data_IF_628468060403
#
_entry.id   IF_628468060403
#
_cell.length_a   1.000
_cell.length_b   1.000
_cell.length_c   1.000
_cell.angle_alpha   90.00
_cell.angle_beta   90.00
_cell.angle_gamma   90.00
#
_symmetry.space_group_name_H-M   'P 1'
#
loop_
_entity.id
_entity.type
_entity.pdbx_description
1 polymer ?
#
# COMPACT_ATOMS: atom_id res chain seq x y z
N UNK A 1 -25.55 -27.96 19.97
CA UNK A 1 -24.43 -27.41 20.60
C UNK A 1 -23.45 -27.33 18.80
N UNK A 2 -23.65 -26.49 17.93
CA UNK A 2 -22.53 -26.68 16.99
C UNK A 2 -21.22 -26.08 17.44
N UNK A 3 -20.43 -26.91 16.94
CA UNK A 3 -18.85 -26.90 17.74
C UNK A 3 -17.95 -25.45 15.96
N UNK A 4 -18.15 -24.41 16.75
CA UNK A 4 -17.27 -23.58 15.38
C UNK A 4 -15.93 -24.37 14.64
N UNK A 5 -16.34 -24.23 13.70
CA UNK A 5 -15.08 -24.97 12.72
C UNK A 5 -14.51 -23.92 12.24
N UNK A 6 -14.46 -22.42 12.54
CA UNK A 6 -13.87 -21.25 11.73
C UNK A 6 -12.05 -21.66 12.58
N UNK A 7 -11.83 -21.84 13.33
CA UNK A 7 -10.72 -22.39 13.69
C UNK A 7 -9.73 -23.31 12.96
N UNK A 8 -10.33 -24.32 12.82
CA UNK A 8 -9.52 -25.41 11.73
C UNK A 8 -9.41 -24.88 10.13
N UNK A 9 -10.69 -23.93 9.82
CA UNK A 9 -10.62 -23.39 8.55
C UNK A 9 -9.18 -22.65 8.78
N UNK A 10 -8.46 -21.65 9.42
CA UNK A 10 -7.61 -20.70 9.83
C UNK A 10 -6.42 -21.93 9.70
N UNK A 11 -6.40 -22.58 10.44
CA UNK A 11 -4.95 -24.24 10.94
C UNK A 11 -4.78 -24.44 9.27
N UNK A 12 -6.37 -25.11 8.84
CA UNK A 12 -5.54 -25.27 7.18
C UNK A 12 -5.05 -24.34 6.31
N UNK A 13 -5.64 -23.61 6.10
CA UNK A 13 -4.88 -21.98 5.52
C UNK A 13 -3.43 -21.77 5.83
N UNK A 14 -3.52 -21.73 7.10
CA UNK A 14 -1.47 -21.27 7.74
C UNK A 14 -1.13 -22.37 6.78
N UNK A 15 -1.04 -23.98 7.21
CA UNK A 15 -0.36 -24.73 6.76
C UNK A 15 -0.60 -25.06 5.34
N UNK A 16 -1.41 -24.95 4.22
CA UNK A 16 -1.22 -24.79 2.98
C UNK A 16 -0.45 -23.91 2.36
N UNK A 17 -0.39 -22.74 2.99
CA UNK A 17 0.26 -21.59 2.61
C UNK A 17 1.71 -21.80 2.59
N UNK A 18 2.20 -22.24 4.12
CA UNK A 18 3.34 -22.82 4.18
C UNK A 18 4.03 -24.06 3.18
N UNK A 19 3.04 -25.07 3.34
CA UNK A 19 3.50 -25.89 2.35
C UNK A 19 3.88 -25.48 0.34
N UNK A 20 2.81 -24.27 0.50
CA UNK A 20 2.82 -24.00 -0.84
C UNK A 20 4.12 -23.02 -0.70
N UNK A 21 4.80 -22.30 0.10
CA UNK A 21 6.08 -21.42 0.34
C UNK A 21 7.09 -22.53 0.23
N UNK A 22 7.14 -23.66 0.85
CA UNK A 22 8.31 -24.72 0.80
C UNK A 22 8.38 -25.10 -0.50
N UNK A 23 7.30 -25.74 -1.54
CA UNK A 23 7.44 -25.97 -2.43
C UNK A 23 7.80 -24.95 -3.93
N UNK A 24 7.68 -23.94 -3.53
CA UNK A 24 8.84 -22.82 -4.46
C UNK A 24 9.59 -22.71 -4.10
N UNK A 25 10.06 -22.64 -2.72
CA UNK A 25 11.38 -22.74 -2.30
C UNK A 25 11.99 -23.70 -3.19
N UNK A 26 11.80 -25.07 -2.68
CA UNK A 26 12.62 -26.61 -3.32
C UNK A 26 12.44 -26.19 -5.20
N UNK A 27 11.42 -25.64 -5.46
CA UNK A 27 11.63 -25.62 -6.71
C UNK A 27 13.06 -24.63 -7.54
N UNK A 28 13.21 -23.33 -6.79
CA UNK A 28 14.10 -22.47 -7.17
C UNK A 28 15.69 -22.97 -6.69
N UNK A 29 16.03 -23.54 -5.85
CA UNK A 29 17.24 -24.56 -5.24
C UNK A 29 17.61 -25.96 -5.59
N UNK A 30 16.98 -26.68 -6.87
CA UNK A 30 17.64 -27.62 -7.40
C UNK A 30 18.84 -27.39 -8.33
N UNK A 31 20.00 -28.21 -7.65
CA UNK A 31 21.40 -27.60 -8.56
C UNK A 31 21.08 -28.55 -9.82
N UNK A 32 21.75 -28.23 -11.02
CA UNK A 32 21.93 -29.16 -12.23
C UNK A 32 23.29 -30.04 -11.38
N UNK A 33 22.71 -31.69 -11.55
CA UNK A 33 23.90 -32.00 -10.90
C UNK A 33 24.50 -32.65 -12.43
N UNK A 34 26.45 -32.88 -12.51
CA UNK A 34 26.69 -33.33 -13.13
C UNK A 34 27.56 -34.33 -12.54
N UNK A 35 27.85 -35.46 -12.29
CA UNK A 35 28.20 -36.65 -11.46
C UNK A 35 29.90 -37.03 -11.75
N UNK A 36 30.07 -36.25 -10.68
CA UNK A 36 31.54 -36.91 -9.76
C UNK A 36 31.72 -36.40 -8.48
N UNK A 37 32.03 -37.55 -7.95
CA UNK A 37 33.40 -38.12 -6.99
C UNK A 37 32.54 -37.59 -5.24
N UNK A 38 32.70 -38.62 -4.26
CA UNK A 38 32.11 -38.64 -3.30
C UNK A 38 33.74 -38.58 -2.00
N UNK A 39 32.89 -37.13 -1.44
CA UNK A 39 33.40 -37.39 0.27
C UNK A 39 32.74 -36.64 1.21
N UNK A 40 32.11 -37.23 2.29
CA UNK A 40 31.23 -36.25 2.59
C UNK A 40 31.42 -35.11 3.28
N UNK A 41 31.05 -33.62 2.79
CA UNK A 41 31.66 -32.56 3.09
C UNK A 41 30.53 -32.61 4.35
N UNK A 42 31.25 -32.30 5.84
CA UNK A 42 30.27 -32.08 7.00
C UNK A 42 29.18 -30.33 6.25
N UNK A 43 28.09 -30.65 6.40
CA UNK A 43 27.39 -29.58 5.78
C UNK A 43 27.14 -28.48 7.16
N UNK A 44 28.21 -27.02 7.21
CA UNK A 44 28.12 -25.96 8.00
C UNK A 44 26.86 -25.42 7.94
N UNK A 45 26.09 -25.57 8.82
CA UNK A 45 24.45 -25.15 8.74
C UNK A 45 24.56 -23.16 8.63
N UNK A 46 24.48 -23.18 7.34
CA UNK A 46 24.22 -21.67 6.66
C UNK A 46 23.47 -21.22 7.49
N UNK A 47 23.41 -20.17 8.39
CA UNK A 47 22.85 -19.32 9.35
C UNK A 47 21.48 -19.10 8.75
N UNK A 48 20.48 -19.15 9.15
CA UNK A 48 18.72 -19.10 8.87
C UNK A 48 19.06 -17.75 8.70
N UNK A 49 18.48 -17.20 7.47
CA UNK A 49 18.17 -15.87 6.97
C UNK A 49 17.67 -15.28 8.39
N UNK A 50 18.63 -14.10 8.55
CA UNK A 50 18.08 -13.05 9.43
C UNK A 50 16.51 -12.51 9.28
N UNK A 51 15.54 -12.79 9.47
CA UNK A 51 14.20 -11.95 8.93
C UNK A 51 14.63 -10.90 9.47
N UNK A 52 15.16 -9.85 8.59
CA UNK A 52 14.80 -8.27 9.60
C UNK A 52 13.56 -8.23 9.50
N UNK A 53 12.79 -7.87 10.62
CA UNK A 53 11.40 -7.25 10.85
C UNK A 53 11.60 -5.65 11.29
N UNK A 54 10.74 -4.98 9.91
CA UNK A 54 10.97 -3.87 10.73
C UNK A 54 10.45 -3.21 11.78
N UNK A 55 11.62 -2.17 12.23
CA UNK A 55 11.31 -1.60 13.31
C UNK A 55 9.99 -0.30 13.00
N UNK A 56 8.98 -0.61 13.34
CA UNK A 56 7.53 -0.06 13.03
C UNK A 56 7.89 1.34 13.80
N UNK A 57 8.81 1.41 14.84
CA UNK A 57 8.82 3.09 15.89
C UNK A 57 9.24 4.15 15.33
N UNK A 58 10.41 3.36 14.39
CA UNK A 58 11.99 3.80 14.46
C UNK A 58 12.46 4.50 12.60
N UNK A 59 12.02 3.10 11.97
CA UNK A 59 12.33 3.58 10.84
C UNK A 59 11.64 4.08 9.87
N UNK A 60 12.33 4.85 9.06
CA UNK A 60 12.07 5.77 7.77
C UNK A 60 11.39 5.35 6.56
N UNK A 61 11.56 4.04 6.18
CA UNK A 61 11.42 3.37 4.75
C UNK A 61 10.86 1.97 5.54
N UNK A 62 8.99 2.01 5.44
CA UNK A 62 8.78 1.23 5.88
C UNK A 62 7.83 0.24 4.73
N UNK A 63 8.19 -1.28 4.12
CA UNK A 63 7.36 -2.01 3.55
C UNK A 63 6.55 -3.41 4.50
N UNK A 64 5.28 -3.05 4.54
CA UNK A 64 4.40 -3.91 5.13
C UNK A 64 2.95 -4.57 3.87
N UNK A 65 3.69 -4.37 2.46
CA UNK A 65 2.43 -4.57 1.64
C UNK A 65 2.22 -6.53 1.33
N UNK A 66 1.30 -6.49 1.47
CA UNK A 66 0.95 -8.14 1.25
C UNK A 66 1.03 -9.07 2.33
N UNK A 67 1.18 -8.20 3.33
CA UNK A 67 1.05 -8.74 5.03
C UNK A 67 -0.48 -9.04 5.59
N UNK A 68 -1.32 -9.19 4.14
CA UNK A 68 -2.68 -9.37 4.90
C UNK A 68 -3.10 -9.02 6.22
N UNK A 69 -2.90 -7.16 6.41
CA UNK A 69 -2.91 -6.79 7.53
C UNK A 69 -4.83 -6.08 7.21
N UNK A 70 -5.29 -6.25 7.99
CA UNK A 70 -6.45 -5.77 7.93
C UNK A 70 -7.00 -4.52 8.84
N UNK A 71 -5.79 -3.84 9.38
CA UNK A 71 -5.61 -2.06 9.99
C UNK A 71 -4.38 -2.16 9.86
N UNK A 72 -4.20 -0.64 10.27
CA UNK A 72 -2.83 -0.04 10.33
C UNK A 72 -2.62 -0.94 11.83
N UNK A 73 -0.55 -1.36 12.00
CA UNK A 73 -0.61 -1.55 13.36
C UNK A 73 0.02 -0.40 13.84
N UNK A 74 -0.36 -0.84 15.80
CA UNK A 74 -0.74 0.89 16.16
C UNK A 74 0.51 1.33 16.42
N UNK A 75 1.98 0.50 16.89
CA UNK A 75 2.87 0.79 16.85
C UNK A 75 3.55 2.35 15.48
N UNK A 76 2.80 2.16 14.18
CA UNK A 76 3.22 2.17 12.95
C UNK A 76 2.61 3.53 13.77
N UNK A 77 1.59 3.52 14.31
CA UNK A 77 1.04 5.55 14.45
C UNK A 77 1.81 6.28 15.16
N UNK A 78 2.72 5.98 15.59
CA UNK A 78 3.86 6.41 16.95
C UNK A 78 4.61 6.69 15.93
N UNK A 79 4.91 6.57 15.16
CA UNK A 79 6.21 6.42 14.05
C UNK A 79 6.27 7.79 13.46
N UNK A 80 7.57 8.96 13.91
CA UNK A 80 7.49 10.20 13.40
C UNK A 80 8.80 10.13 12.37
N UNK A 81 9.21 9.32 12.54
CA UNK A 81 10.59 9.09 11.31
C UNK A 81 9.90 8.63 9.98
N UNK A 82 8.83 8.00 9.62
CA UNK A 82 8.61 7.63 8.39
C UNK A 82 8.61 9.14 7.32
N UNK A 83 9.23 8.69 5.62
CA UNK A 83 9.63 9.02 4.60
C UNK A 83 8.55 8.46 3.67
N UNK A 84 9.06 7.05 4.11
CA UNK A 84 8.16 6.07 2.92
C UNK A 84 7.67 5.00 3.33
N UNK A 85 6.19 4.74 3.05
CA UNK A 85 5.36 4.07 3.62
C UNK A 85 4.43 2.92 2.95
N UNK A 86 4.56 1.47 2.20
CA UNK A 86 4.15 1.15 1.47
C UNK A 86 3.11 -0.21 2.79
N UNK A 87 1.86 0.25 2.90
CA UNK A 87 0.90 -0.40 3.06
C UNK A 87 -0.05 -1.23 1.77
N UNK A 88 0.73 -1.33 0.49
CA UNK A 88 -0.13 -1.92 -0.85
C UNK A 88 -0.14 -2.92 -0.44
N UNK A 89 -1.54 -4.03 -1.32
CA UNK A 89 -2.00 -5.20 -1.52
C UNK A 89 -2.25 -6.02 0.47
N UNK A 90 -2.95 -5.19 0.70
CA UNK A 90 -3.46 -5.66 2.01
C UNK A 90 -5.24 -6.23 1.80
N UNK A 91 -5.85 -5.61 3.35
CA UNK A 91 -7.00 -5.75 3.93
C UNK A 91 -7.61 -4.65 4.38
N UNK A 92 -7.14 -3.41 4.40
CA UNK A 92 -7.39 -2.23 4.99
C UNK A 92 -8.78 -1.74 5.11
N UNK A 93 -9.58 -1.33 5.61
CA UNK A 93 -10.55 -1.19 5.41
C UNK A 93 -10.60 0.54 5.68
N UNK A 94 -9.74 1.09 6.44
CA UNK A 94 -9.94 2.39 7.13
C UNK A 94 -8.41 3.14 7.68
N UNK A 95 -8.30 3.82 7.35
CA UNK A 95 -7.11 5.15 7.75
C UNK A 95 -7.41 5.45 9.36
N UNK A 96 -7.28 5.43 10.45
CA UNK A 96 -6.80 6.12 11.90
C UNK A 96 -7.22 7.47 11.74
N UNK A 97 -7.11 7.94 12.88
CA UNK A 97 -7.04 9.87 12.58
C UNK A 97 -5.85 10.11 13.24
N UNK A 98 -5.04 8.93 14.11
CA UNK A 98 -3.80 8.74 14.26
C UNK A 98 -2.68 8.82 13.88
N UNK A 99 -2.65 8.96 12.48
CA UNK A 99 -1.76 9.07 11.19
C UNK A 99 -1.12 9.82 10.93
N UNK A 100 -1.85 11.72 11.98
CA UNK A 100 -1.04 12.68 12.02
C UNK A 100 0.38 12.39 12.52
N UNK A 101 0.83 11.50 12.68
CA UNK A 101 2.38 11.39 13.05
C UNK A 101 3.20 11.84 12.20
N UNK A 102 2.69 11.10 11.17
CA UNK A 102 4.05 11.02 9.78
C UNK A 102 3.77 11.99 8.92
N UNK A 103 4.11 12.90 9.39
CA UNK A 103 4.62 14.11 9.07
C UNK A 103 5.60 14.87 8.24
N UNK A 104 6.15 13.76 8.24
CA UNK A 104 7.77 13.28 7.18
C UNK A 104 7.82 12.57 6.02
N UNK A 105 6.37 11.86 5.87
CA UNK A 105 6.30 10.95 4.52
C UNK A 105 6.09 12.12 3.36
N UNK A 106 6.59 11.76 2.49
CA UNK A 106 7.15 11.57 0.85
C UNK A 106 6.97 11.05 -0.05
N UNK A 107 6.44 9.24 0.33
CA UNK A 107 5.62 8.54 -0.53
C UNK A 107 5.26 7.58 0.48
N UNK A 108 3.74 7.76 -0.17
CA UNK A 108 2.83 6.73 0.51
C UNK A 108 2.32 5.92 -0.63
N UNK A 109 2.19 4.76 -0.52
CA UNK A 109 1.49 3.72 -1.19
C UNK A 109 0.59 2.67 -0.28
N UNK A 110 -0.89 2.67 -0.31
CA UNK A 110 -1.98 1.82 0.24
C UNK A 110 -2.72 1.39 -0.65
N UNK A 111 -2.61 1.28 -2.27
CA UNK A 111 -3.23 1.08 -3.55
C UNK A 111 -3.55 -0.82 -2.89
N UNK A 112 -4.73 -1.19 -3.42
CA UNK A 112 -5.18 -2.52 -3.87
C UNK A 112 -5.42 -2.79 -2.03
N UNK A 113 -6.45 -2.06 -1.60
CA UNK A 113 -6.91 -2.23 0.04
C UNK A 113 -8.64 -2.28 -0.63
N UNK A 114 -9.35 -2.18 0.46
CA UNK A 114 -10.60 -2.23 0.78
C UNK A 114 -10.91 -0.78 1.64
N UNK A 115 -10.15 0.66 1.28
CA UNK A 115 -10.38 1.46 1.72
C UNK A 115 -11.44 2.46 0.85
N UNK A 116 -12.79 2.42 2.35
CA UNK A 116 -13.81 3.43 1.56
C UNK A 116 -13.81 5.03 1.22
N UNK A 117 -12.99 5.35 2.40
CA UNK A 117 -12.89 7.08 2.38
C UNK A 117 -11.07 7.36 3.07
N UNK A 118 -10.85 8.48 2.63
CA UNK A 118 -9.21 8.67 2.99
C UNK A 118 -9.83 9.95 3.93
N UNK A 119 -9.01 9.66 5.17
CA UNK A 119 -9.14 10.36 6.31
C UNK A 119 -8.73 11.98 6.39
N UNK A 120 -10.01 13.09 7.22
CA UNK A 120 -9.04 14.42 6.92
C UNK A 120 -7.37 14.36 7.20
N UNK A 121 -6.90 14.17 8.45
CA UNK A 121 -5.86 13.93 9.04
C UNK A 121 -4.42 13.23 7.56
N UNK A 122 -4.83 13.27 6.40
CA UNK A 122 -4.14 13.04 5.49
C UNK A 122 -3.77 14.54 4.91
N UNK A 123 -4.07 15.95 5.91
CA UNK A 123 -3.59 17.39 5.68
C UNK A 123 -2.03 17.14 6.28
N UNK A 124 -1.95 16.77 7.08
CA UNK A 124 -0.44 16.06 7.95
C UNK A 124 0.40 15.71 7.07
N UNK A 125 0.40 15.16 5.93
CA UNK A 125 1.60 14.94 5.08
C UNK A 125 2.32 15.62 4.15
N UNK A 126 2.27 16.86 5.02
CA UNK A 126 2.48 18.10 4.26
C UNK A 126 4.02 18.42 3.20
N UNK A 127 4.76 16.88 3.65
CA UNK A 127 5.58 16.68 2.40
C UNK A 127 5.39 15.90 1.19
N UNK A 128 4.01 15.38 1.55
CA UNK A 128 3.70 13.77 0.21
C UNK A 128 4.00 14.36 -0.66
N UNK A 129 4.91 13.54 -1.86
CA UNK A 129 5.17 13.67 -3.09
C UNK A 129 4.43 12.52 -4.24
N UNK A 130 4.36 11.76 -3.43
CA UNK A 130 3.84 10.35 -3.58
C UNK A 130 2.73 9.88 -3.32
N UNK A 131 1.01 9.87 -3.50
CA UNK A 131 -0.09 9.21 -3.16
C UNK A 131 -0.44 7.82 -4.37
N UNK A 132 -0.19 6.45 -3.59
CA UNK A 132 -0.77 5.71 -4.59
C UNK A 132 -2.36 4.87 -3.61
N UNK A 133 -3.41 5.54 -3.69
CA UNK A 133 -4.29 4.90 -3.34
C UNK A 133 -5.25 4.05 -4.64
N UNK A 134 -4.59 3.69 -5.16
CA UNK A 134 -5.19 2.90 -6.53
C UNK A 134 -5.57 1.26 -5.78
N UNK A 135 -6.74 0.48 -6.63
CA UNK A 135 -7.64 -0.39 -6.61
C UNK A 135 -8.54 -0.16 -4.84
N UNK A 136 -9.01 0.91 -4.71
CA UNK A 136 -9.71 0.43 -3.56
C UNK A 136 -11.51 0.71 -3.90
N UNK A 137 -11.87 1.38 -3.07
CA UNK A 137 -13.43 1.30 -2.75
C UNK A 137 -13.85 2.84 -2.64
N UNK A 138 -12.72 3.91 -2.84
CA UNK A 138 -13.05 5.50 -2.61
C UNK A 138 -13.91 5.84 -3.30
N UNK A 139 -15.04 6.49 -2.88
CA UNK A 139 -16.00 7.10 -3.33
C UNK A 139 -16.22 8.44 -3.31
N UNK A 140 -15.08 9.38 -3.10
CA UNK A 140 -14.63 10.57 -3.00
C UNK A 140 -13.50 10.63 -1.99
N UNK A 141 -12.80 12.44 -2.67
CA UNK A 141 -11.78 12.96 -1.67
C UNK A 141 -11.92 13.07 -0.72
N UNK A 142 -11.47 13.72 0.85
CA UNK A 142 -10.96 14.55 1.61
C UNK A 142 -10.98 15.93 0.98
N UNK A 143 -11.67 17.43 1.36
CA UNK A 143 -11.48 18.89 0.63
C UNK A 143 -10.28 18.49 1.16
N UNK A 144 -9.65 18.21 2.30
CA UNK A 144 -8.21 18.16 2.46
C UNK A 144 -7.05 17.64 1.94
N UNK A 145 -7.79 17.18 1.04
CA UNK A 145 -6.17 16.34 -0.30
C UNK A 145 -5.85 17.92 -0.89
N UNK A 146 -6.87 19.45 -1.32
CA UNK A 146 -5.55 20.33 -1.56
C UNK A 146 -4.37 20.61 -0.68
N UNK A 147 -4.44 20.30 0.52
CA UNK A 147 -3.30 20.94 1.29
C UNK A 147 -2.14 20.17 1.00
N UNK A 148 -2.11 18.89 0.39
CA UNK A 148 -0.73 18.11 -0.17
C UNK A 148 -0.44 18.79 -1.13
N UNK A 149 0.21 20.60 -1.16
CA UNK A 149 0.84 21.21 -2.50
C UNK A 149 2.02 20.87 -2.71
N UNK A 150 2.81 19.88 -1.85
CA UNK A 150 4.16 19.29 -2.86
C UNK A 150 3.23 17.93 -3.12
N UNK A 151 2.37 17.34 -3.19
CA UNK A 151 2.05 16.39 -4.61
C UNK A 151 1.92 16.33 -6.03
N UNK A 152 3.23 14.67 -6.19
CA UNK A 152 3.35 14.93 -7.49
C UNK A 152 2.89 14.08 -8.62
N UNK A 153 2.91 12.96 -7.67
CA UNK A 153 1.83 11.84 -8.61
C UNK A 153 0.78 11.29 -7.86
N UNK A 154 -0.28 11.50 -8.12
CA UNK A 154 -1.94 10.98 -7.15
C UNK A 154 -2.25 9.64 -7.93
N UNK A 155 -2.12 8.54 -7.93
CA UNK A 155 -3.04 7.39 -8.39
C UNK A 155 -4.52 7.11 -7.73
N UNK A 156 -5.21 7.13 -7.97
CA UNK A 156 -6.76 6.99 -7.69
C UNK A 156 -7.36 6.19 -8.63
N UNK A 157 -6.81 5.20 -9.41
CA UNK A 157 -7.24 4.52 -10.19
C UNK A 157 -8.00 3.33 -9.68
N UNK A 158 -8.42 2.72 -10.37
CA UNK A 158 -9.83 1.29 -9.96
C UNK A 158 -10.20 1.64 -9.22
N UNK A 159 -11.23 2.85 -8.26
CA UNK A 159 -12.21 2.80 -7.30
C UNK A 159 -13.67 3.53 -7.99
N UNK A 160 -14.04 4.04 -6.36
CA UNK A 160 -15.58 4.74 -7.22
C UNK A 160 -15.87 6.00 -7.33
N UNK A 161 -14.85 6.76 -6.89
CA UNK A 161 -15.00 7.75 -7.08
C UNK A 161 -15.69 8.42 -8.79
N UNK A 162 -16.87 9.14 -8.42
CA UNK A 162 -17.91 10.32 -9.48
C UNK A 162 -17.67 11.49 -9.37
N UNK A 163 -17.20 12.15 -8.66
CA UNK A 163 -16.50 13.75 -8.45
C UNK A 163 -15.95 13.72 -7.15
N UNK A 164 -15.16 14.78 -7.70
CA UNK A 164 -14.01 15.53 -6.64
C UNK A 164 -14.10 16.77 -6.16
N UNK A 165 -13.29 17.07 -4.76
CA UNK A 165 -13.56 17.98 -3.87
C UNK A 165 -13.02 19.50 -5.10
N UNK A 166 -13.33 20.31 -5.12
CA UNK A 166 -12.67 21.77 -5.29
C UNK A 166 -11.51 21.90 -5.26
N UNK A 167 -11.54 21.29 -4.13
CA UNK A 167 -10.04 21.40 -3.29
C UNK A 167 -8.60 20.75 -3.67
N UNK A 168 -9.06 19.69 -5.20
CA UNK A 168 -8.07 19.18 -5.81
C UNK A 168 -7.82 19.76 -6.52
N UNK A 169 -8.13 21.19 -7.08
CA UNK A 169 -7.67 22.08 -7.66
C UNK A 169 -6.42 23.17 -7.44
N UNK A 170 -6.10 22.82 -5.94
CA UNK A 170 -5.51 23.74 -4.98
C UNK A 170 -4.20 22.71 -5.65
N UNK A 171 -3.80 21.36 -6.20
CA UNK A 171 -2.77 20.86 -6.39
C UNK A 171 -1.82 20.89 -7.41
N UNK A 172 -1.43 22.53 -7.36
CA UNK A 172 -0.95 23.74 -8.88
C UNK A 172 0.69 22.87 -9.13
N UNK A 173 1.04 21.84 -8.36
CA UNK A 173 2.32 21.06 -8.48
C UNK A 173 1.88 20.16 -8.83
N UNK A 174 0.83 19.45 -8.83
CA UNK A 174 0.67 17.41 -9.73
C UNK A 174 0.99 17.40 -10.62
N UNK A 175 1.79 16.88 -11.07
CA UNK A 175 2.23 16.27 -12.45
C UNK A 175 1.74 14.85 -13.01
N UNK A 176 1.08 13.88 -12.35
CA UNK A 176 0.42 13.04 -12.64
C UNK A 176 -1.05 13.21 -11.77
N UNK A 177 -1.88 12.49 -12.17
CA UNK A 177 -3.41 12.15 -11.74
C UNK A 177 -3.82 10.95 -12.57
N UNK A 178 -4.08 9.43 -12.03
CA UNK A 178 -4.72 8.60 -12.17
C UNK A 178 -5.81 8.84 -11.72
N UNK A 179 -7.40 8.64 -12.63
CA UNK A 179 -8.54 8.46 -12.51
C UNK A 179 -9.13 7.14 -13.17
N UNK A 180 -8.29 6.16 -14.36
CA UNK A 180 -8.92 5.56 -14.60
C UNK A 180 -9.65 4.75 -13.74
N UNK A 181 -10.15 3.89 -14.57
CA UNK A 181 -11.35 2.49 -13.43
C UNK A 181 -12.34 3.22 -12.68
N UNK A 182 -12.26 4.90 -12.46
CA UNK A 182 -13.45 5.61 -11.79
C UNK A 182 -14.49 5.82 -12.81
N UNK A 183 -15.66 5.76 -12.20
CA UNK A 183 -17.32 6.17 -12.41
C UNK A 183 -17.24 7.66 -12.63
N UNK A 184 -16.04 8.35 -12.81
CA UNK A 184 -16.18 9.79 -12.97
C UNK A 184 -16.46 10.42 -14.03
N UNK A 185 -17.66 11.90 -13.82
CA UNK A 185 -18.20 12.26 -15.06
C UNK A 185 -17.54 12.84 -16.53
N UNK A 186 -17.50 13.07 -17.35
CA UNK A 186 -16.79 13.54 -18.46
C UNK A 186 -16.96 15.10 -18.05
N UNK A 187 -17.86 15.95 -17.32
CA UNK A 187 -17.76 17.11 -16.87
C UNK A 187 -16.82 17.29 -15.88
N UNK A 188 -16.49 17.17 -14.98
CA UNK A 188 -15.76 16.84 -14.07
C UNK A 188 -14.48 16.34 -14.46
N UNK A 189 -14.15 15.27 -15.30
CA UNK A 189 -12.65 15.76 -16.13
C UNK A 189 -12.61 16.87 -16.91
N UNK A 190 -13.33 17.31 -17.78
CA UNK A 190 -13.19 18.83 -18.51
C UNK A 190 -12.52 20.04 -17.28
N UNK A 191 -13.27 19.54 -16.27
CA UNK A 191 -12.96 20.77 -14.93
C UNK A 191 -11.33 20.71 -14.76
N UNK A 192 -10.90 19.05 -14.38
CA UNK A 192 -9.84 18.81 -13.97
C UNK A 192 -8.63 19.27 -15.10
N UNK A 193 -8.69 18.73 -16.43
CA UNK A 193 -8.52 19.51 -17.58
C UNK A 193 -7.93 21.23 -17.61
N UNK A 194 -9.20 21.59 -17.79
CA UNK A 194 -9.05 23.15 -17.52
C UNK A 194 -8.26 23.92 -16.65
N UNK A 195 -8.22 23.12 -15.80
CA UNK A 195 -7.61 24.08 -14.19
C UNK A 195 -6.26 23.39 -14.29
N UNK A 196 -5.80 22.22 -13.90
CA UNK A 196 -4.76 21.42 -13.80
C UNK A 196 -3.96 21.34 -15.55
N UNK A 197 -3.71 22.41 -16.16
CA UNK A 197 -3.11 22.43 -17.29
C UNK A 197 -1.81 21.97 -17.68
N UNK A 198 -0.90 21.77 -16.54
CA UNK A 198 0.13 20.90 -16.30
C UNK A 198 0.23 19.65 -16.06
N UNK A 199 -0.50 19.45 -15.65
CA UNK A 199 -1.12 18.02 -15.23
C UNK A 199 -1.27 16.88 -16.44
N UNK A 200 -0.59 15.84 -16.07
CA UNK A 200 -0.79 14.63 -17.15
C UNK A 200 -1.91 13.86 -16.37
N UNK A 201 -3.29 13.97 -16.95
CA UNK A 201 -4.51 13.37 -16.38
C UNK A 201 -4.69 12.14 -17.19
N UNK A 202 -5.10 10.74 -16.42
CA UNK A 202 -4.91 9.68 -16.54
C UNK A 202 -6.81 9.28 -16.56
N UNK A 203 -7.16 9.49 -17.86
CA UNK A 203 -8.71 8.87 -17.75
C UNK A 203 -8.89 8.17 -18.94
N UNK A 204 -9.78 7.05 -18.82
CA UNK A 204 -10.34 6.23 -19.89
C UNK A 204 -10.66 4.68 -19.16
#
# INVERSE_FOLDING_TARGET
MKKSIFPIIVILAVVVLGIFYLFQYQKSNTPVVTPEDKSPVVADSAPAPVVVTPNLLTDEIIDLSGTSLTAVPEDLLKNTALVELNLSNNLITTLPSQIESWVNLEAFRIGNNKLTALPAEIRFFSKLTVLDASNNELTGLPAEIGQLTNLKELDLSDNGITEFPNEILELTGLETLDVRGNPVTAEHVNILKDNLTDTEILFE
#
